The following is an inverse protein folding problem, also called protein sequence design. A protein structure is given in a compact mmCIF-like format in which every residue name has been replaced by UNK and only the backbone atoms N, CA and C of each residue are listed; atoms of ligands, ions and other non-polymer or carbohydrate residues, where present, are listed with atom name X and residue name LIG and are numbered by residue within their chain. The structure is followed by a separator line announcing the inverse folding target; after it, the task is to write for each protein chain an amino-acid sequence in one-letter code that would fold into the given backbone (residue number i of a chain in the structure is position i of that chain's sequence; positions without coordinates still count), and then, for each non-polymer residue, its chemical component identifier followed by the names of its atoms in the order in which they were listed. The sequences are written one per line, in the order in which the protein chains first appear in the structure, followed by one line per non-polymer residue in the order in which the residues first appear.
data_IF_095767448866
#
_entry.id   IF_095767448866
#
_cell.length_a   1.000
_cell.length_b   1.000
_cell.length_c   1.000
_cell.angle_alpha   90.00
_cell.angle_beta   90.00
_cell.angle_gamma   90.00
#
_symmetry.space_group_name_H-M   'P 1'
#
loop_
_entity.id
_entity.type
_entity.pdbx_description
1 polymer ?
#
# COMPACT_ATOMS: atom_id res chain seq x y z
N UNK A 1 6.06 -16.31 -19.56
CA UNK A 1 6.34 -15.49 -17.74
C UNK A 1 7.78 -15.37 -17.75
N UNK A 2 8.44 -16.14 -17.74
CA UNK A 2 10.06 -15.85 -17.23
C UNK A 2 10.66 -14.30 -18.12
N UNK A 3 10.38 -14.66 -19.79
CA UNK A 3 10.96 -14.03 -20.12
C UNK A 3 10.63 -12.42 -20.11
N UNK A 4 9.17 -11.73 -19.72
CA UNK A 4 8.73 -10.69 -19.25
C UNK A 4 9.48 -10.46 -17.93
N UNK A 5 9.72 -11.40 -17.22
CA UNK A 5 9.91 -11.07 -15.82
C UNK A 5 11.56 -10.95 -16.33
N UNK A 6 12.22 -11.50 -16.81
CA UNK A 6 13.91 -10.95 -17.19
C UNK A 6 13.42 -9.58 -17.53
N UNK A 7 12.81 -9.34 -19.17
CA UNK A 7 12.67 -7.71 -19.75
C UNK A 7 12.55 -7.03 -18.33
N UNK A 8 11.37 -7.09 -17.59
CA UNK A 8 11.57 -6.09 -16.63
C UNK A 8 12.16 -6.31 -15.83
N UNK A 9 13.28 -6.76 -15.10
CA UNK A 9 14.13 -6.88 -14.44
C UNK A 9 15.48 -5.77 -15.03
N UNK A 10 15.86 -6.23 -16.52
CA UNK A 10 16.53 -5.35 -17.01
C UNK A 10 15.73 -3.67 -16.92
N UNK A 11 15.13 -3.70 -17.55
CA UNK A 11 14.24 -2.32 -17.57
C UNK A 11 14.35 -1.35 -15.94
N UNK A 12 14.07 -2.09 -15.37
CA UNK A 12 14.14 -1.59 -13.68
C UNK A 12 15.86 -1.44 -13.60
N UNK A 13 16.97 -2.08 -13.72
CA UNK A 13 18.20 -2.30 -13.11
C UNK A 13 18.44 -1.15 -14.21
N UNK A 14 17.99 -0.91 -15.80
CA UNK A 14 18.53 0.08 -16.42
C UNK A 14 18.23 1.37 -16.18
N UNK A 15 16.63 1.67 -15.22
CA UNK A 15 16.66 3.18 -15.02
C UNK A 15 16.77 3.29 -13.85
N UNK A 16 17.66 2.31 -13.15
CA UNK A 16 17.81 3.12 -11.50
C UNK A 16 19.41 3.46 -11.90
N UNK A 17 19.66 2.53 -12.77
CA UNK A 17 21.22 3.34 -13.04
C UNK A 17 21.47 4.30 -13.83
N UNK A 18 20.74 4.91 -14.34
CA UNK A 18 20.36 6.29 -14.66
C UNK A 18 20.18 7.59 -13.76
N UNK A 19 19.19 6.66 -12.57
CA UNK A 19 19.02 7.80 -11.87
C UNK A 19 20.04 7.67 -10.77
N UNK A 20 20.89 6.64 -10.85
CA UNK A 20 22.50 6.75 -10.12
C UNK A 20 23.35 7.51 -10.97
N UNK A 21 23.59 7.67 -11.67
CA UNK A 21 24.24 8.52 -12.90
C UNK A 21 24.14 10.30 -12.50
N UNK A 22 22.41 10.26 -12.75
CA UNK A 22 22.36 11.53 -12.25
C UNK A 22 22.74 12.41 -10.56
N UNK A 23 22.39 11.42 -9.41
CA UNK A 23 23.10 11.59 -8.54
C UNK A 23 24.14 11.38 -7.97
N UNK A 24 25.24 11.18 -8.44
CA UNK A 24 26.57 10.57 -8.84
C UNK A 24 27.24 12.24 -9.98
N UNK A 25 26.39 12.48 -10.90
CA UNK A 25 26.84 14.22 -11.06
C UNK A 25 26.40 15.22 -10.58
N UNK A 26 25.07 15.37 -10.19
CA UNK A 26 24.61 16.06 -9.37
C UNK A 26 25.78 16.09 -7.92
N UNK A 27 26.34 14.99 -6.99
CA UNK A 27 26.85 15.37 -6.14
C UNK A 27 28.55 15.68 -6.14
N UNK A 28 28.91 15.25 -7.71
CA UNK A 28 29.76 16.38 -8.31
C UNK A 28 30.07 17.72 -8.64
N UNK A 29 28.80 18.06 -8.37
CA UNK A 29 28.61 19.33 -9.17
C UNK A 29 28.39 20.37 -7.71
N UNK A 30 27.99 19.59 -6.39
CA UNK A 30 27.78 20.19 -5.29
C UNK A 30 29.46 20.29 -4.86
N UNK A 31 30.39 19.54 -4.89
CA UNK A 31 31.47 19.62 -4.42
C UNK A 31 32.56 20.43 -5.17
N UNK A 32 32.26 20.38 -6.20
CA UNK A 32 32.65 21.96 -7.01
C UNK A 32 32.21 23.45 -6.53
N UNK A 33 30.83 23.39 -5.91
CA UNK A 33 30.60 24.36 -5.86
C UNK A 33 31.31 24.51 -4.27
N UNK A 34 31.14 24.20 -3.58
CA UNK A 34 31.49 24.06 -2.01
C UNK A 34 32.96 25.18 -1.91
N UNK A 35 34.05 24.72 -2.67
CA UNK A 35 35.25 25.91 -2.28
C UNK A 35 35.16 27.49 -2.72
N UNK A 36 34.36 27.18 -3.85
CA UNK A 36 33.71 28.71 -4.72
C UNK A 36 33.06 29.68 -3.25
N UNK A 37 32.14 28.98 -2.67
CA UNK A 37 31.12 29.80 -1.74
C UNK A 37 32.18 29.86 -1.10
N UNK A 38 32.87 29.19 0.19
CA UNK A 38 33.43 29.25 0.96
C UNK A 38 35.10 30.48 0.87
N UNK A 39 35.40 30.60 -0.42
CA UNK A 39 35.96 31.61 -0.84
C UNK A 39 35.20 33.40 -0.69
N UNK A 40 34.32 32.78 -1.55
CA UNK A 40 33.57 33.91 -1.03
C UNK A 40 33.52 34.48 -2.79
N UNK A 41 34.20 34.16 -3.55
CA UNK A 41 34.26 34.42 -4.75
C UNK A 41 32.78 33.91 -5.56
N UNK A 42 32.12 35.12 -6.45
CA UNK A 42 31.33 34.90 -8.03
C UNK A 42 32.03 34.70 -9.10
N UNK A 43 33.34 34.21 -9.69
CA UNK A 43 34.08 34.16 -10.51
C UNK A 43 34.13 32.49 -10.42
N UNK A 44 33.28 32.15 -12.17
CA UNK A 44 33.21 30.61 -12.04
C UNK A 44 32.32 29.27 -11.67
N UNK A 45 31.36 30.20 -10.84
CA UNK A 45 29.92 29.75 -10.45
C UNK A 45 28.98 29.05 -11.56
N UNK A 46 29.23 29.21 -12.57
CA UNK A 46 27.94 28.53 -13.67
C UNK A 46 28.99 27.57 -14.13
N UNK A 47 29.53 27.23 -14.18
CA UNK A 47 30.12 25.80 -14.27
C UNK A 47 29.62 24.52 -13.10
N UNK A 48 29.67 24.53 -11.75
CA UNK A 48 28.89 23.57 -10.70
C UNK A 48 27.76 23.82 -10.96
N UNK A 49 27.29 25.33 -11.28
CA UNK A 49 25.64 25.21 -11.42
C UNK A 49 25.19 24.56 -12.64
N UNK A 50 26.00 24.44 -13.65
CA UNK A 50 25.04 23.74 -14.72
C UNK A 50 25.78 21.70 -14.86
N UNK A 51 26.76 21.32 -13.93
CA UNK A 51 26.54 20.23 -13.73
C UNK A 51 25.70 19.46 -12.50
N UNK A 52 24.88 20.80 -11.64
CA UNK A 52 24.67 20.40 -10.89
C UNK A 52 22.77 20.26 -11.59
N UNK A 53 22.45 21.31 -12.40
CA UNK A 53 21.22 21.15 -13.62
C UNK A 53 21.25 19.86 -14.27
N UNK A 54 22.57 19.70 -14.78
CA UNK A 54 22.29 18.01 -16.01
C UNK A 54 22.39 16.81 -14.93
N UNK A 55 23.26 16.64 -13.43
CA UNK A 55 22.80 16.08 -12.90
C UNK A 55 21.15 15.78 -12.36
N UNK A 56 20.67 16.91 -11.78
CA UNK A 56 19.09 16.83 -11.79
C UNK A 56 18.42 16.04 -12.93
N UNK A 57 18.22 16.94 -14.30
CA UNK A 57 17.76 16.51 -15.35
C UNK A 57 17.77 14.79 -15.27
N UNK A 58 19.11 14.41 -15.69
CA UNK A 58 19.28 12.92 -15.50
C UNK A 58 18.65 11.86 -14.77
N UNK A 59 18.74 12.94 -12.72
CA UNK A 59 17.88 12.09 -11.92
C UNK A 59 16.44 12.07 -12.20
N UNK A 60 15.78 13.00 -12.74
CA UNK A 60 14.21 13.03 -12.81
C UNK A 60 13.94 12.08 -14.24
N UNK A 61 14.54 11.95 -14.95
CA UNK A 61 14.13 11.29 -16.14
C UNK A 61 14.45 9.59 -16.02
N UNK A 62 15.94 9.16 -14.81
CA UNK A 62 15.63 7.89 -14.50
C UNK A 62 14.48 7.54 -13.49
N UNK A 63 14.05 8.12 -12.94
CA UNK A 63 12.69 8.43 -11.71
C UNK A 63 11.89 7.91 -12.61
N UNK A 64 11.25 8.91 -13.45
CA UNK A 64 10.36 9.16 -14.73
C UNK A 64 10.22 7.48 -15.34
N UNK A 65 11.35 7.39 -16.16
CA UNK A 65 11.36 5.99 -16.38
C UNK A 65 11.10 4.98 -15.04
N UNK A 66 11.87 4.80 -14.14
CA UNK A 66 11.56 3.77 -13.20
C UNK A 66 9.73 3.68 -12.86
N UNK A 67 9.30 5.46 -12.81
CA UNK A 67 7.74 4.86 -12.37
C UNK A 67 7.01 4.30 -13.90
N UNK A 68 7.65 4.49 -15.08
CA UNK A 68 6.96 4.07 -16.27
C UNK A 68 6.92 2.53 -16.22
N UNK A 69 7.95 2.30 -15.63
CA UNK A 69 8.76 0.83 -15.59
C UNK A 69 7.80 0.13 -14.51
N UNK A 70 7.53 0.34 -13.48
CA UNK A 70 6.97 -0.51 -12.18
C UNK A 70 5.33 -0.29 -12.73
N UNK A 71 5.26 1.11 -13.41
CA UNK A 71 3.32 0.68 -14.32
C UNK A 71 3.25 -0.16 -14.82
N UNK A 72 3.98 -0.16 -15.86
CA UNK A 72 4.16 -1.22 -16.85
C UNK A 72 4.19 -3.11 -16.29
N UNK A 73 4.88 -3.10 -14.93
CA UNK A 73 4.89 -4.46 -14.56
C UNK A 73 3.52 -4.75 -14.32
N UNK A 74 2.80 -3.40 -13.20
CA UNK A 74 1.52 -4.02 -12.95
C UNK A 74 0.60 -4.16 -13.69
N UNK A 75 0.63 -3.49 -14.94
CA UNK A 75 -0.19 -3.71 -16.41
C UNK A 75 0.01 -4.74 -17.04
N UNK A 76 1.50 -5.51 -17.46
CA UNK A 76 1.29 -6.51 -18.22
C UNK A 76 2.16 -7.70 -17.97
N UNK A 77 2.65 -7.49 -16.75
CA UNK A 77 3.05 -8.53 -15.68
C UNK A 77 1.89 -9.31 -14.82
N UNK A 78 1.55 -8.68 -13.18
CA UNK A 78 1.05 -8.60 -12.22
C UNK A 78 -0.40 -9.44 -12.91
N UNK A 79 -0.92 -8.56 -14.25
CA UNK A 79 -2.56 -9.05 -15.09
C UNK A 79 -2.08 -10.23 -15.27
N UNK A 80 -1.22 -11.19 -16.21
CA UNK A 80 -1.40 -12.25 -16.79
C UNK A 80 -0.70 -13.16 -15.59
N UNK A 81 -0.27 -12.61 -14.72
CA UNK A 81 -0.13 -13.93 -13.19
C UNK A 81 -1.32 -13.91 -12.63
N UNK A 82 -2.29 -12.70 -12.46
CA UNK A 82 -2.92 -13.19 -11.69
C UNK A 82 -4.36 -13.70 -12.91
N UNK A 83 -4.51 -13.50 -14.15
CA UNK A 83 -5.24 -14.78 -14.84
C UNK A 83 -4.98 -15.57 -15.10
N UNK A 84 -3.71 -16.40 -15.07
CA UNK A 84 -2.95 -17.36 -14.91
C UNK A 84 -3.18 -18.52 -13.75
N UNK A 85 -2.93 -17.84 -12.63
CA UNK A 85 -3.16 -18.14 -11.22
C UNK A 85 -4.98 -18.59 -10.74
N UNK A 86 -5.69 -17.45 -11.37
CA UNK A 86 -7.16 -17.77 -11.03
C UNK A 86 -8.04 -17.12 -12.27
N UNK A 87 -8.33 -18.30 -12.84
CA UNK A 87 -9.26 -18.30 -14.66
C UNK A 87 -10.60 -17.32 -14.25
N UNK A 88 -10.64 -16.46 -15.44
CA UNK A 88 -11.44 -15.32 -15.07
C UNK A 88 -11.51 -13.98 -14.21
N UNK A 89 -10.58 -14.27 -13.48
CA UNK A 89 -10.27 -12.74 -12.45
C UNK A 89 -9.71 -11.46 -13.34
N UNK A 90 -10.25 -10.30 -13.11
CA UNK A 90 -10.11 -9.04 -13.59
C UNK A 90 -8.91 -8.36 -12.43
N UNK A 91 -8.05 -8.01 -13.20
CA UNK A 91 -7.11 -6.78 -12.18
C UNK A 91 -7.09 -5.32 -12.37
N UNK A 92 -6.71 -4.54 -11.73
CA UNK A 92 -7.18 -3.30 -12.01
C UNK A 92 -6.07 -2.44 -11.16
N UNK A 93 -5.18 -2.35 -11.82
CA UNK A 93 -3.54 -1.53 -10.60
C UNK A 93 -4.08 -0.60 -10.15
N UNK A 94 -4.60 0.54 -11.20
CA UNK A 94 -5.36 1.94 -10.56
C UNK A 94 -6.38 2.16 -9.93
N UNK A 95 -7.19 0.74 -9.44
CA UNK A 95 -8.39 0.92 -8.38
C UNK A 95 -8.27 0.41 -7.58
N UNK A 96 -9.09 0.73 -6.73
CA UNK A 96 -9.03 -0.32 -5.04
C UNK A 96 -10.43 -0.26 -4.47
N UNK A 97 -10.49 -0.67 -3.69
CA UNK A 97 -11.93 -0.65 -2.98
C UNK A 97 -12.29 0.86 -2.89
N UNK A 98 -13.54 1.13 -2.15
CA UNK A 98 -13.95 2.34 -1.74
C UNK A 98 -13.83 2.16 -0.39
N UNK A 99 -13.42 3.53 0.32
CA UNK A 99 -13.77 3.95 1.45
C UNK A 99 -14.76 3.13 2.87
N UNK A 100 -15.80 3.07 1.60
CA UNK A 100 -17.09 2.35 2.32
C UNK A 100 -17.19 1.14 1.83
N UNK A 101 -16.52 0.71 1.52
CA UNK A 101 -16.55 -0.82 1.25
C UNK A 101 -15.54 -1.64 2.21
N UNK A 102 -14.25 -0.09 2.32
CA UNK A 102 -13.03 -1.12 3.70
C UNK A 102 -13.87 -0.86 5.07
N UNK A 103 -14.97 0.24 5.35
CA UNK A 103 -15.28 0.42 6.16
C UNK A 103 -16.90 -0.31 6.60
N UNK A 104 -17.03 -1.02 6.00
CA UNK A 104 -18.05 -2.36 5.98
C UNK A 104 -17.15 -3.09 6.96
N UNK A 105 -15.51 -3.55 7.20
CA UNK A 105 -15.22 -3.99 7.81
C UNK A 105 -15.81 -3.86 9.70
N UNK A 106 -16.24 -2.75 9.81
CA UNK A 106 -15.92 -2.23 11.35
C UNK A 106 -15.40 -2.52 12.14
N UNK A 107 -14.11 -2.78 11.86
CA UNK A 107 -12.87 -2.86 12.75
C UNK A 107 -11.96 -1.73 12.44
N UNK A 108 -12.08 -1.16 11.37
CA UNK A 108 -10.97 -0.03 11.07
C UNK A 108 -11.38 1.12 11.14
N UNK A 109 -10.50 1.82 11.44
CA UNK A 109 -11.15 3.12 12.44
C UNK A 109 -11.48 4.11 10.57
N UNK A 110 -12.40 5.38 10.64
CA UNK A 110 -12.02 6.42 9.90
C UNK A 110 -10.25 6.79 9.25
N UNK A 111 -10.03 6.74 8.45
CA UNK A 111 -8.97 7.48 8.55
C UNK A 111 -8.80 9.27 7.86
N UNK A 112 -8.07 10.05 8.66
CA UNK A 112 -7.53 11.32 7.88
C UNK A 112 -7.36 11.37 5.72
N UNK A 113 -6.41 10.03 5.43
CA UNK A 113 -5.86 9.94 4.47
C UNK A 113 -6.13 8.48 3.67
N UNK A 114 -6.80 8.31 2.95
CA UNK A 114 -7.52 6.62 2.26
C UNK A 114 -6.71 6.97 1.22
N UNK A 115 -6.15 5.40 1.06
CA UNK A 115 -5.65 5.14 -0.52
C UNK A 115 -5.76 3.56 -0.52
N UNK A 116 -6.66 3.44 -1.60
CA UNK A 116 -6.76 1.82 -2.37
C UNK A 116 -6.14 1.68 -3.88
N UNK A 117 -5.12 0.19 -4.15
CA UNK A 117 -5.31 0.24 -5.36
C UNK A 117 -4.66 -1.54 -5.07
N UNK A 118 -4.50 -1.98 -6.61
CA UNK A 118 -4.41 -3.16 -6.86
C UNK A 118 -5.70 -4.01 -6.57
N UNK A 119 -6.52 -3.45 -7.25
CA UNK A 119 -8.23 -4.39 -7.14
C UNK A 119 -8.05 -5.63 -8.58
N UNK A 120 -8.41 -6.55 -7.39
CA UNK A 120 -8.63 -7.67 -7.96
C UNK A 120 -10.03 -8.42 -7.91
N UNK A 121 -10.70 -8.73 -9.12
CA UNK A 121 -11.64 -9.30 -8.87
C UNK A 121 -12.23 -10.54 -9.88
N UNK A 122 -12.89 -11.16 -9.18
CA UNK A 122 -13.07 -12.95 -10.04
C UNK A 122 -13.83 -13.55 -8.88
N UNK A 123 -13.93 -15.02 -9.25
CA UNK A 123 -14.80 -15.79 -8.67
C UNK A 123 -13.92 -16.76 -8.06
N UNK A 124 -13.89 -17.54 -7.62
CA UNK A 124 -13.28 -18.75 -6.64
C UNK A 124 -13.89 -19.80 -5.97
N UNK A 125 -14.05 -20.86 -6.70
CA UNK A 125 -15.03 -22.03 -6.31
C UNK A 125 -16.98 -21.80 -6.14
N UNK A 126 -16.74 -20.83 -7.20
CA UNK A 126 -18.52 -20.13 -6.64
C UNK A 126 -18.87 -19.18 -5.50
N UNK A 127 -17.37 -18.65 -5.48
CA UNK A 127 -17.58 -17.78 -4.65
C UNK A 127 -17.14 -16.24 -5.13
N UNK A 128 -17.61 -15.44 -5.42
CA UNK A 128 -17.38 -14.37 -6.08
C UNK A 128 -16.25 -13.25 -4.56
N UNK A 129 -15.60 -12.61 -5.29
CA UNK A 129 -14.37 -11.68 -4.21
C UNK A 129 -13.90 -10.67 -4.99
N UNK A 130 -13.76 -10.12 -4.30
CA UNK A 130 -12.98 -8.48 -4.12
C UNK A 130 -12.01 -8.60 -4.06
N UNK A 131 -10.54 -8.12 -3.88
CA UNK A 131 -9.60 -7.11 -3.09
C UNK A 131 -8.87 -5.92 -3.64
N UNK A 132 -8.37 -5.48 -2.64
CA UNK A 132 -7.54 -4.62 -2.76
C UNK A 132 -6.22 -4.29 -2.13
N UNK A 133 -5.23 -3.66 -2.21
CA UNK A 133 -4.06 -3.07 -1.28
C UNK A 133 -4.87 -1.74 -0.95
N UNK A 134 -5.03 -1.47 0.46
CA UNK A 134 -5.28 -0.58 1.44
C UNK A 134 -4.32 0.27 2.39
N UNK A 135 -3.93 1.06 2.42
CA UNK A 135 -3.41 2.13 3.45
C UNK A 135 -4.12 2.92 3.43
N UNK A 136 -4.36 3.43 5.37
CA UNK A 136 -4.80 4.03 6.05
C UNK A 136 -3.77 4.75 7.03
N UNK A 137 -4.11 6.05 6.77
CA UNK A 137 -3.22 6.87 8.00
C UNK A 137 -3.84 8.31 8.80
N UNK A 138 -3.77 8.28 9.52
CA UNK A 138 -4.24 9.31 10.60
C UNK A 138 -3.36 10.51 11.14
N UNK A 139 -4.03 11.69 11.28
CA UNK A 139 -3.16 13.20 11.54
C UNK A 139 -2.87 13.06 12.65
N UNK A 140 -1.73 13.64 12.71
CA UNK A 140 -0.85 13.74 14.41
C UNK A 140 -0.98 15.38 14.19
N UNK A 141 -0.61 16.16 15.42
CA UNK A 141 0.19 17.25 15.64
C UNK A 141 0.34 17.17 17.07
N UNK A 142 2.06 17.65 16.65
CA UNK A 142 2.55 18.04 17.36
C UNK A 142 3.27 19.38 17.98
N UNK A 143 2.83 19.76 18.88
CA UNK A 143 3.23 21.46 19.39
C UNK A 143 4.68 21.51 19.94
N UNK A 144 5.41 22.23 19.23
CA UNK A 144 6.61 22.12 19.76
C UNK A 144 7.22 23.95 20.10
N UNK A 145 8.37 24.05 20.95
CA UNK A 145 9.10 25.56 21.04
C UNK A 145 9.07 26.40 20.18
N UNK A 146 8.97 25.65 18.61
CA UNK A 146 9.42 26.75 17.40
C UNK A 146 8.01 26.53 16.26
N UNK A 147 7.00 26.18 17.05
CA UNK A 147 5.76 25.74 16.54
C UNK A 147 5.12 24.64 16.56
N UNK A 148 4.09 24.75 15.36
CA UNK A 148 3.30 23.15 15.44
C UNK A 148 3.53 22.20 14.20
N UNK A 149 3.56 20.54 14.23
CA UNK A 149 4.59 20.04 13.74
C UNK A 149 2.74 19.46 12.88
N UNK A 150 2.43 18.88 11.55
CA UNK A 150 1.68 17.89 11.26
C UNK A 150 1.90 17.00 10.75
N UNK A 151 1.62 15.56 11.08
CA UNK A 151 2.34 14.57 9.85
C UNK A 151 1.09 13.36 10.53
N UNK A 152 1.71 12.39 9.56
CA UNK A 152 0.76 11.52 9.36
C UNK A 152 1.31 9.75 9.51
N UNK A 153 0.18 9.58 10.43
CA UNK A 153 1.04 7.72 10.75
C UNK A 153 0.22 7.16 10.08
N UNK A 154 0.79 5.99 9.37
CA UNK A 154 0.30 4.95 8.53
C UNK A 154 -0.10 3.43 9.88
N UNK A 155 -1.25 3.27 10.15
CA UNK A 155 -1.87 2.64 11.28
C UNK A 155 -3.00 1.32 10.54
N UNK A 156 -2.86 1.24 9.03
CA UNK A 156 -3.26 -0.08 8.32
C UNK A 156 -2.66 -0.08 6.82
N UNK A 157 -1.88 -1.31 7.09
CA UNK A 157 -1.01 -1.16 5.51
C UNK A 157 -1.67 -2.79 5.36
N UNK A 158 -2.28 -3.36 4.33
CA UNK A 158 -2.63 -4.06 3.90
C UNK A 158 -3.37 -4.51 2.47
N UNK A 159 -3.90 -5.94 2.62
CA UNK A 159 -4.69 -6.69 1.61
C UNK A 159 -5.89 -6.37 2.20
N UNK A 160 -7.40 -6.29 1.90
CA UNK A 160 -8.79 -6.48 2.26
C UNK A 160 -9.29 -7.17 1.26
N UNK A 161 -9.86 -8.57 1.72
CA UNK A 161 -10.79 -9.21 0.95
C UNK A 161 -12.04 -9.49 1.34
N UNK A 162 -13.18 -8.78 0.22
CA UNK A 162 -14.14 -9.24 0.46
C UNK A 162 -15.02 -10.86 -0.34
N UNK A 163 -15.37 -11.06 0.54
CA UNK A 163 -16.07 -12.61 -0.15
C UNK A 163 -17.39 -12.13 -0.54
N UNK A 164 -18.33 -12.69 -1.50
CA UNK A 164 -19.56 -12.69 -1.13
C UNK A 164 -20.18 -14.44 -1.72
N UNK A 165 -20.66 -14.70 -0.10
CA UNK A 165 -20.87 -16.28 -0.09
C UNK A 165 -22.39 -16.55 -0.23
N UNK A 166 -22.50 -17.55 -1.06
CA UNK A 166 -24.14 -18.16 -0.87
C UNK A 166 -24.81 -18.44 -0.11
N UNK A 167 -24.57 -18.17 1.05
CA UNK A 167 -25.26 -18.52 2.06
C UNK A 167 -24.99 -17.27 3.37
N UNK A 168 -26.65 -16.75 3.44
CA UNK A 168 -26.90 -15.36 4.74
C UNK A 168 -26.93 -16.37 5.64
N UNK A 169 -26.57 -15.50 6.80
CA UNK A 169 -26.13 -15.82 8.01
C UNK A 169 -27.11 -14.31 8.31
N UNK A 170 -27.99 -14.70 9.50
CA UNK A 170 -28.67 -13.54 10.29
C UNK A 170 -27.53 -12.53 11.28
N UNK A 171 -27.70 -11.97 11.58
CA UNK A 171 -26.53 -10.73 12.48
C UNK A 171 -24.94 -10.91 11.80
N UNK A 172 -24.45 -10.25 12.58
CA UNK A 172 -22.46 -10.15 12.36
C UNK A 172 -21.49 -10.89 13.62
N UNK A 173 -20.67 -11.26 12.92
CA UNK A 173 -19.37 -12.12 13.01
C UNK A 173 -18.36 -11.53 12.88
N UNK A 174 -17.18 -11.13 13.80
CA UNK A 174 -16.07 -10.61 13.63
C UNK A 174 -15.05 -11.83 14.35
N UNK A 175 -13.97 -11.94 14.15
CA UNK A 175 -12.42 -12.60 14.76
C UNK A 175 -11.53 -11.62 14.49
N UNK A 176 -11.47 -11.00 15.37
CA UNK A 176 -9.82 -9.98 15.27
C UNK A 176 -8.91 -10.72 16.88
N UNK A 177 -7.30 -11.32 16.21
CA UNK A 177 -6.90 -10.84 16.66
C UNK A 177 -6.14 -9.76 18.17
N UNK A 178 -6.83 -8.63 17.73
CA UNK A 178 -6.62 -7.60 18.49
C UNK A 178 -7.54 -6.76 18.62
N UNK A 179 -7.88 -5.77 19.53
CA UNK A 179 -8.88 -4.84 19.49
C UNK A 179 -10.45 -5.04 19.80
N UNK A 180 -11.63 -4.54 18.94
CA UNK A 180 -12.93 -4.64 19.46
C UNK A 180 -13.58 -4.25 18.01
N UNK A 181 -14.84 -4.27 17.78
CA UNK A 181 -15.54 -3.87 16.70
C UNK A 181 -15.80 -2.27 17.07
N UNK A 182 -15.89 -1.47 16.29
CA UNK A 182 -15.53 0.42 16.35
C UNK A 182 -17.22 0.70 16.00
N UNK A 183 -18.32 -0.31 15.36
CA UNK A 183 -19.07 -0.19 14.99
C UNK A 183 -20.11 0.32 16.17
N UNK A 184 -21.51 0.65 15.70
CA UNK A 184 -22.86 1.27 16.89
C UNK A 184 -23.21 -0.21 17.65
N UNK A 185 -23.09 -1.41 16.77
CA UNK A 185 -23.74 -2.48 16.63
C UNK A 185 -23.70 -3.27 18.23
N UNK A 186 -24.56 -3.79 18.47
CA UNK A 186 -24.70 -4.29 20.23
C UNK A 186 -23.84 -5.75 19.87
N UNK A 187 -21.94 -5.89 19.63
CA UNK A 187 -21.80 -7.54 19.66
C UNK A 187 -21.41 -7.41 21.46
N UNK A 188 -21.64 -8.43 20.98
CA UNK A 188 -20.95 -9.95 22.35
C UNK A 188 -19.82 -10.65 22.35
N UNK A 189 -18.96 -10.39 23.46
CA UNK A 189 -17.70 -11.22 22.94
C UNK A 189 -17.95 -12.67 23.07
N UNK A 190 -18.03 -14.10 22.49
CA UNK A 190 -18.24 -15.09 22.46
C UNK A 190 -16.64 -15.60 22.66
N UNK A 191 -17.29 -16.83 23.42
CA UNK A 191 -16.03 -17.64 23.73
C UNK A 191 -16.07 -19.30 23.02
N UNK A 192 -15.04 -19.65 22.08
CA UNK A 192 -15.76 -20.93 21.40
C UNK A 192 -15.07 -22.00 22.41
N UNK A 193 -15.16 -23.25 21.98
CA UNK A 193 -14.69 -24.72 22.32
C UNK A 193 -13.07 -25.01 22.59
N UNK A 194 -12.28 -24.03 21.65
CA UNK A 194 -11.12 -24.13 21.38
C UNK A 194 -10.55 -23.50 21.90
N UNK A 195 -9.59 -23.55 23.48
CA UNK A 195 -8.53 -22.80 24.37
C UNK A 195 -7.49 -22.07 23.56
N UNK A 196 -7.33 -22.40 22.58
CA UNK A 196 -5.89 -22.07 21.94
C UNK A 196 -6.37 -21.12 20.46
N UNK A 197 -7.54 -21.35 19.98
CA UNK A 197 -8.22 -20.33 19.73
C UNK A 197 -8.36 -18.75 20.26
N UNK A 198 -9.07 -19.43 21.37
CA UNK A 198 -9.44 -17.78 22.60
C UNK A 198 -8.20 -17.20 22.90
N UNK A 199 -7.33 -17.91 23.04
CA UNK A 199 -6.10 -17.23 23.68
C UNK A 199 -5.57 -15.92 22.46
N UNK A 200 -5.82 -16.39 21.15
CA UNK A 200 -5.03 -16.35 20.23
C UNK A 200 -6.06 -15.16 18.92
N UNK A 201 -7.66 -14.87 19.41
CA UNK A 201 -8.68 -14.27 18.73
C UNK A 201 -9.46 -13.72 19.72
N UNK A 202 -10.26 -12.60 19.48
CA UNK A 202 -11.25 -12.21 20.16
C UNK A 202 -12.33 -12.34 19.20
N UNK A 203 -13.31 -13.14 19.31
CA UNK A 203 -14.79 -13.55 18.90
C UNK A 203 -16.00 -12.55 19.42
N UNK A 204 -16.68 -12.03 18.32
CA UNK A 204 -17.54 -10.80 18.58
C UNK A 204 -18.55 -11.42 17.54
N UNK A 205 -20.04 -11.36 18.05
CA UNK A 205 -20.89 -11.57 17.51
C UNK A 205 -21.93 -11.02 17.95
N UNK A 206 -23.12 -10.31 17.46
CA UNK A 206 -24.39 -10.08 17.53
C UNK A 206 -25.36 -11.28 18.35
N UNK A 207 -25.14 -12.60 17.46
CA UNK A 207 -26.09 -13.32 17.67
C UNK A 207 -25.12 -14.60 18.40
N UNK A 208 -24.94 -14.74 19.39
CA UNK A 208 -23.95 -15.57 20.01
C UNK A 208 -24.06 -17.07 19.18
N UNK A 209 -25.58 -17.69 19.02
CA UNK A 209 -24.94 -19.06 18.55
C UNK A 209 -24.65 -19.01 17.24
N UNK A 210 -24.87 -18.11 16.33
CA UNK A 210 -24.31 -18.23 14.67
C UNK A 210 -22.61 -18.31 14.95
N UNK A 211 -22.20 -17.70 15.85
CA UNK A 211 -20.67 -18.06 16.04
C UNK A 211 -19.90 -19.43 15.92
N UNK A 212 -21.18 -19.99 16.78
CA UNK A 212 -20.44 -21.87 16.52
C UNK A 212 -21.37 -22.43 15.55
N UNK A 213 -22.26 -21.41 14.57
CA UNK A 213 -22.54 -22.29 13.35
C UNK A 213 -21.33 -22.21 12.37
N UNK A 214 -20.77 -20.87 12.15
CA UNK A 214 -19.93 -20.37 11.10
C UNK A 214 -18.19 -21.26 11.55
N UNK A 215 -17.79 -21.12 13.18
CA UNK A 215 -16.62 -20.98 13.30
C UNK A 215 -16.67 -22.41 13.80
N UNK A 216 -15.48 -22.91 13.10
CA UNK A 216 -15.25 -24.78 13.69
C UNK A 216 -13.49 -24.52 13.93
N UNK A 217 -13.10 -24.19 14.93
CA UNK A 217 -11.80 -23.59 15.60
C UNK A 217 -10.85 -24.65 15.47
#
# INVERSE_FOLDING_TARGET
MQEKLDRFNNLKKGSEKISLIGFVILGVGVILLIPILLSGGEDGMFFPIIVITIGMIVSMVGAAKFSSVKRSFKFDVLSDYFQEAIPGVNYYPDRGLSGTEVYQTEFLKRADRFHSEDLLQGQMDGVDFVSSDVKLEERHVQHTKNGTRVYYVTYFLGRVFKFTFNKEFDGYLQVLESGSPLSSRKFKKVQLESIDFNKKFKTYSTEELNAFYVLTP
#
